data_IF_865156385279
#
_entry.id   IF_865156385279
#
_cell.length_a   1.000
_cell.length_b   1.000
_cell.length_c   1.000
_cell.angle_alpha   90.00
_cell.angle_beta   90.00
_cell.angle_gamma   90.00
#
_symmetry.space_group_name_H-M   'P 1'
#
loop_
_entity.id
_entity.type
_entity.pdbx_description
1 polymer ?
#
# COMPACT_ATOMS: atom_id res chain seq x y z
N UNK A 1 6.20 13.66 -23.32
CA UNK A 1 7.29 13.03 -22.31
C UNK A 1 7.78 11.73 -22.57
N UNK A 2 8.93 11.79 -23.28
CA UNK A 2 9.68 11.58 -24.05
C UNK A 2 11.08 10.63 -22.92
N UNK A 3 10.79 8.86 -22.95
CA UNK A 3 12.30 8.30 -22.43
C UNK A 3 13.68 9.17 -22.80
N UNK A 4 14.51 9.43 -21.65
CA UNK A 4 15.89 9.62 -22.52
C UNK A 4 16.42 8.28 -22.36
N UNK A 5 17.08 7.66 -23.60
CA UNK A 5 17.86 6.06 -23.54
C UNK A 5 19.41 7.37 -22.82
N UNK A 6 19.77 6.60 -21.67
CA UNK A 6 20.87 6.67 -21.73
C UNK A 6 21.44 5.78 -21.75
N UNK A 7 22.44 5.28 -22.97
CA UNK A 7 23.13 4.20 -23.58
C UNK A 7 24.50 3.87 -22.59
N UNK A 8 24.54 2.63 -22.57
CA UNK A 8 25.84 2.10 -21.93
C UNK A 8 25.93 0.97 -23.13
N UNK A 9 26.88 1.01 -23.58
CA UNK A 9 28.05 0.66 -24.88
C UNK A 9 27.09 -0.88 -24.83
N UNK A 10 26.86 -1.02 -25.81
CA UNK A 10 26.13 -2.78 -26.39
C UNK A 10 25.46 -2.80 -27.67
N UNK A 11 26.05 -4.06 -27.88
CA UNK A 11 25.75 -4.47 -29.33
C UNK A 11 24.51 -5.19 -29.63
N UNK A 12 23.58 -5.55 -28.72
CA UNK A 12 22.23 -6.08 -28.94
C UNK A 12 21.36 -5.35 -28.80
N UNK A 13 20.34 -5.75 -29.35
CA UNK A 13 18.52 -5.19 -29.56
C UNK A 13 18.62 -4.36 -28.54
N UNK A 14 17.88 -3.08 -28.12
CA UNK A 14 17.87 -2.28 -27.42
C UNK A 14 16.45 -2.68 -26.61
N UNK A 15 16.21 -2.83 -25.73
CA UNK A 15 15.05 -3.43 -24.88
C UNK A 15 13.77 -2.43 -25.27
N UNK A 16 14.61 -1.11 -25.01
CA UNK A 16 13.66 0.07 -24.98
C UNK A 16 13.03 0.42 -26.71
N UNK A 17 12.40 -0.04 -26.84
CA UNK A 17 11.97 -0.09 -27.91
C UNK A 17 10.78 0.71 -28.54
N UNK A 18 10.29 1.29 -29.39
CA UNK A 18 8.92 2.03 -29.73
C UNK A 18 7.45 1.83 -28.98
N UNK A 19 7.81 0.28 -28.96
CA UNK A 19 6.66 -0.71 -28.58
C UNK A 19 6.42 -0.35 -26.63
N UNK A 20 7.67 -0.50 -26.17
CA UNK A 20 8.12 -0.30 -24.82
C UNK A 20 7.89 1.54 -24.30
N UNK A 21 8.39 1.99 -25.16
CA UNK A 21 8.06 3.46 -24.99
C UNK A 21 6.44 3.99 -24.65
N UNK A 22 5.75 3.68 -25.81
CA UNK A 22 4.57 3.48 -25.97
C UNK A 22 3.23 2.98 -24.77
N UNK A 23 3.70 1.68 -24.19
CA UNK A 23 3.77 1.28 -23.16
C UNK A 23 3.73 2.18 -22.02
N UNK A 24 5.02 2.83 -22.10
CA UNK A 24 5.26 3.07 -20.37
C UNK A 24 4.72 4.60 -21.00
N UNK A 25 4.37 5.27 -21.83
CA UNK A 25 3.86 6.25 -21.92
C UNK A 25 2.34 6.27 -21.14
N UNK A 26 1.35 5.52 -21.60
CA UNK A 26 0.17 4.74 -21.92
C UNK A 26 -0.20 4.52 -20.03
N UNK A 27 1.35 3.79 -19.02
CA UNK A 27 0.87 3.57 -18.00
C UNK A 27 1.22 4.86 -16.90
N UNK A 28 1.92 5.47 -17.02
CA UNK A 28 2.61 6.90 -16.40
C UNK A 28 1.34 7.81 -16.48
N UNK A 29 0.36 7.77 -17.79
CA UNK A 29 -0.52 8.81 -17.79
C UNK A 29 -1.91 7.99 -16.43
N UNK A 30 -1.91 6.32 -16.95
CA UNK A 30 -3.36 6.03 -16.40
C UNK A 30 -2.95 5.85 -14.90
N UNK A 31 -1.72 5.72 -14.39
CA UNK A 31 -1.23 5.76 -13.37
C UNK A 31 -1.31 7.19 -12.11
N UNK A 32 -0.86 8.25 -13.25
CA UNK A 32 -0.85 9.11 -12.84
C UNK A 32 0.80 9.58 -12.43
N UNK A 33 1.90 9.15 -12.66
CA UNK A 33 2.90 8.92 -12.30
C UNK A 33 3.72 9.74 -13.32
N UNK A 34 4.16 10.91 -12.56
CA UNK A 34 4.85 11.85 -13.28
C UNK A 34 5.99 11.75 -13.33
N UNK A 35 7.21 10.55 -13.34
CA UNK A 35 8.11 10.10 -13.89
C UNK A 35 8.69 8.62 -13.37
N UNK A 36 9.48 7.69 -13.66
CA UNK A 36 10.28 6.62 -13.69
C UNK A 36 11.52 7.03 -14.68
N UNK A 37 12.53 6.10 -13.83
CA UNK A 37 13.78 5.53 -14.76
C UNK A 37 13.78 4.38 -14.38
N UNK A 38 14.26 3.09 -15.68
CA UNK A 38 14.86 1.79 -15.28
C UNK A 38 16.09 1.51 -16.07
N UNK A 39 16.25 0.12 -15.51
CA UNK A 39 17.96 -0.28 -15.52
C UNK A 39 17.39 -1.67 -16.22
N UNK A 40 18.38 -2.36 -16.70
CA UNK A 40 17.88 -3.72 -17.33
C UNK A 40 19.59 -4.45 -17.03
N UNK A 41 19.92 -4.80 -17.18
CA UNK A 41 20.95 -6.10 -16.79
C UNK A 41 20.25 -7.42 -17.40
N UNK A 42 21.19 -7.98 -18.67
CA UNK A 42 21.13 -8.90 -19.31
C UNK A 42 22.62 -9.33 -19.88
N UNK A 43 22.72 -10.35 -19.30
CA UNK A 43 24.00 -11.32 -19.54
C UNK A 43 25.41 -10.26 -19.30
N UNK A 44 26.41 -9.57 -20.30
CA UNK A 44 27.00 -9.18 -19.91
C UNK A 44 26.25 -7.27 -20.55
N UNK A 45 25.46 -7.03 -20.70
CA UNK A 45 25.35 -5.77 -21.09
C UNK A 45 23.88 -4.78 -20.24
N UNK A 46 24.37 -3.70 -20.28
CA UNK A 46 23.92 -2.61 -19.18
C UNK A 46 22.79 -1.81 -19.77
N UNK A 47 21.33 -1.51 -20.02
CA UNK A 47 20.53 -0.92 -20.46
C UNK A 47 19.65 0.60 -19.20
N UNK A 48 20.14 1.71 -19.65
CA UNK A 48 19.65 2.38 -18.55
C UNK A 48 18.82 3.58 -19.53
N UNK A 49 17.49 3.78 -19.00
CA UNK A 49 16.16 4.89 -19.41
C UNK A 49 15.77 5.87 -18.49
N UNK A 50 15.55 7.04 -18.78
CA UNK A 50 14.66 7.67 -17.99
C UNK A 50 13.95 8.74 -18.10
N UNK A 51 13.04 8.93 -17.56
CA UNK A 51 11.95 9.69 -18.12
C UNK A 51 12.71 11.62 -17.66
N UNK A 52 11.99 12.67 -18.09
CA UNK A 52 12.71 13.74 -18.22
C UNK A 52 12.18 14.69 -16.85
N UNK A 53 11.50 13.40 -16.12
CA UNK A 53 10.69 13.96 -14.67
C UNK A 53 11.23 13.67 -13.14
N UNK A 54 12.34 12.87 -13.84
CA UNK A 54 12.40 12.18 -12.68
C UNK A 54 13.96 13.20 -11.95
N UNK A 55 13.97 13.08 -10.62
CA UNK A 55 15.71 13.67 -10.26
C UNK A 55 16.63 13.29 -9.43
N UNK A 56 17.88 13.46 -9.59
CA UNK A 56 18.40 12.71 -9.04
C UNK A 56 18.41 12.34 -7.06
N UNK A 57 17.44 13.02 -6.79
CA UNK A 57 17.02 13.24 -4.72
C UNK A 57 15.95 11.97 -5.48
N UNK A 58 14.73 12.16 -5.81
CA UNK A 58 14.41 10.54 -6.31
C UNK A 58 14.96 9.18 -6.06
N UNK A 59 16.37 9.58 -7.22
CA UNK A 59 16.89 8.08 -7.71
C UNK A 59 17.50 7.71 -5.98
N UNK A 60 18.50 8.79 -5.45
CA UNK A 60 19.19 8.39 -4.03
C UNK A 60 17.84 8.01 -2.77
N UNK A 61 16.21 8.32 -2.48
CA UNK A 61 15.58 8.71 -1.85
C UNK A 61 14.76 6.91 -1.38
N UNK A 62 15.15 5.98 -2.76
CA UNK A 62 14.16 4.76 -3.04
C UNK A 62 14.53 3.66 -1.70
N UNK A 63 15.47 3.68 -0.73
CA UNK A 63 15.59 2.70 0.47
C UNK A 63 15.54 1.45 0.09
N UNK A 64 16.30 0.84 -0.65
CA UNK A 64 16.20 0.21 -1.55
C UNK A 64 17.02 -1.10 -0.82
N UNK A 65 16.45 -2.52 -0.30
CA UNK A 65 17.38 -3.40 -0.03
C UNK A 65 16.40 -3.46 2.04
N UNK A 66 15.61 -2.37 2.49
CA UNK A 66 15.35 -2.73 3.32
C UNK A 66 14.37 -3.89 4.08
N UNK A 67 14.84 -4.91 4.44
CA UNK A 67 13.96 -5.73 5.05
C UNK A 67 12.16 -5.53 5.27
N UNK A 68 11.56 -6.37 5.10
CA UNK A 68 10.17 -6.22 5.56
C UNK A 68 10.05 -6.91 6.90
N UNK A 69 9.60 -6.64 7.70
CA UNK A 69 9.37 -6.87 9.07
C UNK A 69 8.27 -7.61 9.28
N UNK A 70 7.21 -7.22 8.40
CA UNK A 70 5.89 -8.24 8.30
C UNK A 70 6.32 -8.90 7.28
N UNK A 71 6.78 -9.35 6.55
CA UNK A 71 6.81 -10.60 5.50
C UNK A 71 7.98 -11.33 6.45
N UNK A 72 9.08 -10.92 7.41
CA UNK A 72 9.73 -11.68 8.19
C UNK A 72 9.35 -12.47 8.92
N UNK A 73 7.81 -11.92 10.02
CA UNK A 73 6.58 -12.76 10.86
C UNK A 73 5.77 -13.22 10.54
N UNK A 74 5.79 -13.79 8.93
CA UNK A 74 4.79 -14.92 8.37
C UNK A 74 4.74 -15.80 8.82
N UNK A 75 3.88 -16.05 10.27
CA UNK A 75 3.32 -17.10 11.18
C UNK A 75 2.01 -17.98 10.72
N UNK A 76 0.99 -17.25 9.52
CA UNK A 76 -0.28 -18.02 9.56
C UNK A 76 -0.16 -17.82 8.14
N UNK A 77 -1.10 -18.98 8.24
CA UNK A 77 -2.07 -19.22 7.02
C UNK A 77 -3.44 -18.87 6.94
N UNK A 78 -4.40 -18.79 5.56
CA UNK A 78 -5.51 -18.32 5.57
C UNK A 78 -6.32 -19.37 5.51
N UNK A 79 -6.46 -20.10 6.21
CA UNK A 79 -7.39 -21.33 6.47
C UNK A 79 -8.59 -21.12 5.32
N UNK A 80 -9.23 -22.22 4.78
CA UNK A 80 -10.12 -22.59 4.03
C UNK A 80 -11.63 -21.56 4.65
N UNK A 81 -12.36 -20.84 3.42
CA UNK A 81 -13.23 -20.31 3.86
C UNK A 81 -14.37 -20.87 5.59
N UNK A 82 -14.13 -20.09 6.36
CA UNK A 82 -15.17 -20.17 7.01
C UNK A 82 -16.03 -19.36 7.35
N UNK A 83 -17.33 -19.71 6.96
CA UNK A 83 -18.45 -19.02 7.19
C UNK A 83 -19.11 -19.00 8.42
N UNK A 84 -19.22 -17.44 8.77
CA UNK A 84 -19.63 -17.64 10.07
C UNK A 84 -21.28 -17.58 9.96
N UNK A 85 -21.73 -18.05 11.80
CA UNK A 85 -22.94 -18.25 11.34
C UNK A 85 -23.83 -17.50 11.09
N UNK A 86 -23.29 -16.07 10.04
CA UNK A 86 -24.37 -15.32 9.67
C UNK A 86 -23.92 -15.29 8.13
N UNK A 87 -23.40 -15.60 7.62
CA UNK A 87 -22.63 -15.93 6.16
C UNK A 87 -21.81 -15.52 5.52
N UNK A 88 -20.96 -14.67 6.62
CA UNK A 88 -19.64 -14.14 5.91
C UNK A 88 -18.37 -14.79 5.94
N UNK A 89 -18.01 -14.64 4.48
CA UNK A 89 -16.18 -15.15 4.86
C UNK A 89 -15.50 -14.60 5.57
N UNK A 90 -15.24 -15.59 6.41
CA UNK A 90 -13.80 -14.94 7.57
C UNK A 90 -12.88 -16.19 6.95
N UNK A 91 -11.93 -15.66 6.63
CA UNK A 91 -10.42 -16.43 6.55
C UNK A 91 -9.85 -16.47 7.89
N UNK A 92 -10.34 -17.77 8.52
CA UNK A 92 -9.84 -18.01 9.99
C UNK A 92 -7.99 -18.40 9.67
N UNK A 93 -7.65 -17.68 10.15
CA UNK A 93 -5.78 -17.79 10.20
C UNK A 93 -5.78 -18.68 10.96
N UNK A 94 -4.78 -19.61 11.20
CA UNK A 94 -4.13 -20.47 11.38
C UNK A 94 -2.66 -20.64 11.27
N UNK A 95 -1.81 -20.69 12.98
CA UNK A 95 -0.75 -21.03 12.06
C UNK A 95 0.08 -21.74 10.86
N UNK A 96 0.63 -21.66 10.66
CA UNK A 96 1.46 -22.27 9.32
C UNK A 96 2.63 -23.56 10.04
N UNK A 97 2.13 -25.04 9.84
CA UNK A 97 2.98 -26.09 10.36
C UNK A 97 4.09 -26.02 9.27
N UNK A 98 5.24 -26.95 9.59
CA UNK A 98 6.06 -27.89 8.48
C UNK A 98 5.14 -28.24 7.25
N UNK A 99 4.12 -29.04 7.66
CA UNK A 99 3.71 -30.04 6.53
C UNK A 99 2.73 -28.80 5.62
N UNK A 100 2.58 -27.43 6.31
CA UNK A 100 1.84 -26.74 5.47
C UNK A 100 2.62 -26.35 4.21
N UNK A 101 4.20 -26.22 4.57
CA UNK A 101 5.29 -26.09 3.50
C UNK A 101 5.24 -27.10 2.81
N UNK A 102 5.76 -27.98 3.26
CA UNK A 102 5.83 -29.33 2.24
C UNK A 102 4.89 -29.75 1.40
N UNK A 103 3.43 -29.49 1.71
CA UNK A 103 2.03 -29.35 0.72
C UNK A 103 1.77 -28.69 -0.57
N UNK A 104 2.23 -27.30 0.11
CA UNK A 104 2.38 -26.67 -0.75
C UNK A 104 3.34 -26.81 -1.71
N UNK A 105 4.49 -26.91 -1.35
CA UNK A 105 5.49 -27.60 -3.01
C UNK A 105 4.61 -28.26 -3.89
N UNK A 106 3.43 -29.25 -3.14
CA UNK A 106 2.70 -30.34 -4.10
C UNK A 106 1.75 -29.53 -5.16
N UNK A 107 1.24 -27.93 -4.92
CA UNK A 107 0.27 -27.55 -5.93
C UNK A 107 0.95 -27.12 -6.84
N UNK A 108 0.29 -27.15 -8.30
CA UNK A 108 0.45 -26.40 -9.33
C UNK A 108 0.48 -24.80 -8.75
N UNK A 109 1.55 -23.80 -9.43
CA UNK A 109 0.87 -22.78 -9.35
C UNK A 109 0.16 -22.03 -10.10
N UNK A 110 -0.62 -21.48 -9.61
CA UNK A 110 -1.73 -19.75 -10.64
C UNK A 110 -0.50 -19.25 -10.98
N UNK A 111 -0.76 -18.45 -11.83
CA UNK A 111 0.06 -17.23 -12.75
C UNK A 111 1.23 -17.41 -13.05
N UNK A 112 1.57 -18.88 -12.97
CA UNK A 112 3.38 -19.26 -13.13
C UNK A 112 4.19 -19.33 -11.97
N UNK A 113 3.25 -18.92 -11.25
CA UNK A 113 4.39 -18.61 -9.68
C UNK A 113 4.05 -19.26 -8.50
N UNK A 114 5.11 -20.07 -8.16
CA UNK A 114 5.45 -21.15 -6.90
C UNK A 114 5.38 -20.36 -5.87
N UNK A 115 5.66 -20.67 -4.53
CA UNK A 115 5.73 -20.91 -3.19
C UNK A 115 6.46 -19.34 -3.12
N UNK A 116 5.99 -18.62 -2.99
CA UNK A 116 6.59 -17.15 -2.09
C UNK A 116 7.44 -17.29 -0.81
N UNK A 117 8.65 -17.24 -0.94
CA UNK A 117 9.35 -17.10 0.44
C UNK A 117 10.14 -15.76 0.57
N UNK A 118 10.62 -16.07 1.74
CA UNK A 118 10.81 -14.42 1.78
C UNK A 118 12.35 -14.89 3.15
N UNK A 119 13.60 -14.39 2.58
CA UNK A 119 14.86 -14.50 3.37
C UNK A 119 15.73 -13.65 2.76
N UNK A 120 16.42 -13.36 3.94
CA UNK A 120 17.55 -12.16 4.00
C UNK A 120 17.35 -10.36 2.99
N UNK A 121 16.31 -10.41 3.09
CA UNK A 121 15.56 -9.12 2.47
C UNK A 121 15.53 -9.28 1.32
N UNK A 122 15.00 -10.59 0.84
CA UNK A 122 14.65 -10.49 -1.02
C UNK A 122 13.17 -11.90 -0.58
N UNK A 123 12.24 -11.58 -1.45
CA UNK A 123 11.52 -12.69 -1.83
C UNK A 123 11.70 -13.47 -2.52
N UNK A 124 11.57 -14.91 -2.81
CA UNK A 124 12.22 -15.80 -3.73
C UNK A 124 10.87 -16.71 -4.43
N UNK A 125 10.78 -16.78 -5.64
CA UNK A 125 9.28 -17.95 -6.10
C UNK A 125 9.81 -18.38 -7.38
N UNK A 126 9.27 -19.19 -7.96
CA UNK A 126 9.48 -19.92 -9.40
C UNK A 126 8.37 -19.01 -10.58
N UNK A 127 9.23 -18.37 -11.27
CA UNK A 127 8.49 -17.94 -12.16
C UNK A 127 8.59 -18.77 -13.62
N UNK A 128 7.19 -18.75 -14.12
CA UNK A 128 7.50 -19.86 -15.20
C UNK A 128 8.14 -21.01 -14.74
N UNK A 129 8.77 -21.64 -13.52
CA UNK A 129 9.48 -23.07 -13.41
C UNK A 129 11.46 -21.90 -13.49
N UNK A 130 11.66 -20.80 -13.49
CA UNK A 130 13.08 -19.91 -13.08
C UNK A 130 12.79 -19.05 -12.01
N UNK A 131 13.78 -19.40 -11.32
CA UNK A 131 14.29 -18.47 -9.91
C UNK A 131 14.27 -16.91 -10.14
N UNK A 132 12.91 -16.65 -9.28
CA UNK A 132 12.85 -15.18 -9.60
C UNK A 132 13.06 -14.74 -8.43
N UNK A 133 14.00 -13.89 -8.04
CA UNK A 133 14.16 -12.52 -6.84
C UNK A 133 13.42 -11.57 -6.84
N UNK A 134 12.69 -11.19 -5.80
CA UNK A 134 12.46 -9.95 -5.92
C UNK A 134 12.22 -9.17 -4.85
N UNK A 135 12.32 -7.66 -4.16
CA UNK A 135 12.36 -6.64 -3.74
C UNK A 135 11.86 -5.40 -3.85
N UNK A 136 10.59 -5.17 -3.52
CA UNK A 136 9.80 -3.54 -3.87
C UNK A 136 10.78 -2.78 -2.38
N UNK A 137 10.12 -1.63 -3.00
CA UNK A 137 10.25 -0.95 -1.70
C UNK A 137 9.43 0.64 -1.96
N UNK A 138 9.81 1.32 -1.06
CA UNK A 138 9.13 2.89 -1.45
C UNK A 138 8.80 3.54 -0.04
N UNK A 139 8.59 4.91 -0.17
CA UNK A 139 8.02 6.08 1.09
C UNK A 139 7.24 6.59 0.02
N UNK A 140 6.40 7.23 0.74
CA UNK A 140 5.04 7.96 0.10
C UNK A 140 5.76 9.26 -0.97
N UNK A 141 6.80 9.30 -1.10
CA UNK A 141 6.45 9.93 -2.45
C UNK A 141 7.29 9.32 -3.57
N UNK A 142 7.94 7.78 -3.08
CA UNK A 142 8.68 6.94 -4.12
C UNK A 142 8.40 5.71 -3.95
N UNK A 143 8.38 5.52 -5.33
CA UNK A 143 8.23 3.19 -5.82
C UNK A 143 8.89 2.91 -6.10
N UNK A 144 9.58 1.35 -6.21
CA UNK A 144 10.60 1.37 -6.64
C UNK A 144 10.44 -0.22 -6.45
N UNK A 145 11.07 -1.40 -7.60
CA UNK A 145 11.13 -2.33 -7.62
C UNK A 145 12.37 -3.13 -8.18
N UNK A 146 12.85 -4.06 -7.67
CA UNK A 146 13.77 -4.61 -8.23
C UNK A 146 13.44 -6.52 -8.42
N UNK A 147 13.55 -6.69 -9.67
CA UNK A 147 13.14 -8.23 -10.29
C UNK A 147 14.70 -8.87 -10.14
N UNK A 148 15.06 -10.00 -10.24
CA UNK A 148 16.30 -10.61 -10.98
C UNK A 148 16.05 -11.82 -10.88
N UNK A 149 16.71 -12.77 -12.24
CA UNK A 149 16.61 -14.41 -12.62
C UNK A 149 18.39 -14.26 -12.94
N UNK A 150 18.82 -15.04 -11.66
CA UNK A 150 20.21 -15.51 -12.05
C UNK A 150 20.37 -16.19 -12.69
N UNK A 151 20.12 -17.32 -13.06
CA UNK A 151 20.35 -18.35 -14.10
C UNK A 151 20.35 -17.86 -15.52
N UNK A 152 19.64 -16.88 -15.77
CA UNK A 152 19.29 -16.27 -17.04
C UNK A 152 19.77 -15.30 -17.09
N UNK A 153 21.04 -14.52 -15.82
CA UNK A 153 21.53 -13.50 -15.28
C UNK A 153 20.33 -12.68 -16.01
N UNK A 154 19.74 -12.42 -16.12
CA UNK A 154 18.66 -11.35 -16.18
C UNK A 154 18.38 -10.08 -15.03
N UNK A 155 18.42 -8.70 -15.06
CA UNK A 155 17.72 -8.17 -13.72
C UNK A 155 17.34 -6.90 -14.59
N UNK A 156 16.27 -6.61 -13.71
CA UNK A 156 15.44 -5.18 -14.23
C UNK A 156 15.08 -4.47 -12.67
N UNK A 157 15.61 -3.44 -12.77
CA UNK A 157 15.25 -2.39 -11.81
C UNK A 157 14.68 -1.13 -12.12
N UNK A 158 13.73 -0.36 -11.24
CA UNK A 158 13.09 0.55 -11.17
C UNK A 158 12.53 1.57 -10.50
N UNK A 159 12.37 2.78 -10.51
CA UNK A 159 12.34 3.77 -9.86
C UNK A 159 11.41 4.96 -10.19
N UNK A 160 10.16 5.05 -9.70
CA UNK A 160 9.89 6.39 -9.58
C UNK A 160 9.10 7.25 -8.18
N UNK A 161 8.40 8.29 -8.56
CA UNK A 161 8.60 9.82 -7.80
C UNK A 161 6.75 9.85 -7.34
N UNK A 162 5.89 8.63 -7.65
CA UNK A 162 5.02 8.38 -6.68
C UNK A 162 5.03 7.12 -5.97
N UNK A 163 4.30 6.68 -5.09
CA UNK A 163 4.40 5.44 -4.04
C UNK A 163 3.58 4.35 -4.65
N UNK A 164 2.79 4.12 -4.49
CA UNK A 164 2.19 3.12 -4.75
C UNK A 164 1.97 2.83 -6.42
N UNK A 165 1.52 4.17 -6.71
CA UNK A 165 1.32 3.85 -8.54
C UNK A 165 2.68 3.95 -9.12
N UNK A 166 3.59 4.11 -8.82
CA UNK A 166 5.57 3.78 -9.50
C UNK A 166 5.35 2.70 -9.28
N UNK A 167 5.28 2.13 -8.36
CA UNK A 167 5.51 0.11 -8.19
C UNK A 167 4.70 -0.35 -9.29
N UNK A 168 3.28 0.10 -9.20
CA UNK A 168 2.39 -0.67 -10.47
C UNK A 168 2.99 -0.05 -11.56
N UNK A 169 3.69 1.00 -12.40
CA UNK A 169 4.11 0.59 -13.45
C UNK A 169 5.26 0.11 -13.99
N UNK A 170 6.05 0.18 -13.03
CA UNK A 170 7.34 -0.76 -12.95
C UNK A 170 6.50 -2.25 -12.99
N UNK A 171 5.86 -2.67 -11.94
CA UNK A 171 5.37 -4.10 -12.29
C UNK A 171 4.81 -4.44 -13.75
N UNK A 172 4.34 -3.79 -14.55
CA UNK A 172 3.78 -3.98 -15.82
C UNK A 172 4.87 -4.02 -16.89
N UNK A 173 6.00 -2.78 -16.79
CA UNK A 173 6.87 -2.48 -17.39
C UNK A 173 7.88 -3.70 -17.32
N UNK A 174 8.22 -4.36 -16.23
CA UNK A 174 9.36 -5.48 -15.47
C UNK A 174 8.69 -6.74 -16.38
N UNK A 175 7.05 -7.32 -16.02
CA UNK A 175 6.61 -8.16 -16.71
C UNK A 175 6.67 -8.03 -17.83
N UNK A 176 6.53 -7.27 -19.19
CA UNK A 176 6.65 -7.06 -20.01
C UNK A 176 7.96 -7.42 -20.55
N UNK A 177 8.93 -6.79 -20.23
CA UNK A 177 10.34 -7.27 -20.62
C UNK A 177 11.09 -8.76 -20.07
N UNK A 178 10.51 -9.36 -18.96
CA UNK A 178 10.29 -10.34 -18.45
C UNK A 178 10.01 -11.32 -19.72
N UNK A 179 8.86 -11.51 -19.80
CA UNK A 179 7.93 -12.56 -20.70
C UNK A 179 8.77 -12.87 -21.90
N UNK A 180 8.84 -11.38 -22.22
CA UNK A 180 9.43 -11.39 -23.33
C UNK A 180 11.37 -12.07 -23.88
N UNK A 181 11.70 -11.51 -22.48
CA UNK A 181 13.16 -12.13 -22.39
C UNK A 181 13.04 -13.66 -22.35
N UNK A 182 12.19 -14.57 -21.38
CA UNK A 182 12.39 -15.85 -21.59
C UNK A 182 11.06 -16.62 -22.34
N UNK A 183 10.22 -15.63 -22.99
CA UNK A 183 9.68 -16.10 -24.15
C UNK A 183 8.11 -16.57 -23.71
N UNK A 184 7.91 -16.14 -22.89
CA UNK A 184 6.22 -16.27 -22.30
C UNK A 184 5.46 -16.16 -23.81
N UNK A 185 4.62 -17.44 -23.94
CA UNK A 185 3.86 -16.88 -25.20
C UNK A 185 2.71 -15.72 -24.73
N UNK A 186 1.87 -14.84 -25.27
CA UNK A 186 1.00 -13.55 -24.95
C UNK A 186 -0.18 -14.37 -24.09
N UNK A 187 -0.69 -15.68 -24.73
CA UNK A 187 -2.40 -16.89 -23.68
C UNK A 187 -1.48 -16.66 -22.35
N UNK A 188 -0.27 -16.62 -22.18
CA UNK A 188 0.00 -17.17 -20.67
C UNK A 188 0.69 -16.37 -19.69
N UNK A 189 0.91 -15.61 -20.24
CA UNK A 189 1.13 -13.84 -19.80
C UNK A 189 -0.01 -13.75 -19.14
N UNK A 190 0.23 -13.01 -17.27
CA UNK A 190 -0.09 -12.45 -16.36
C UNK A 190 -1.28 -10.78 -17.31
N UNK A 191 -2.42 -10.78 -16.62
CA UNK A 191 -2.85 -8.99 -16.88
C UNK A 191 -2.33 -8.22 -15.27
N UNK A 192 -1.06 -7.68 -15.61
CA UNK A 192 -0.36 -6.88 -14.67
C UNK A 192 -1.10 -5.88 -14.34
N UNK A 193 -1.33 -5.40 -15.89
CA UNK A 193 -2.68 -3.84 -15.66
C UNK A 193 -3.71 -3.93 -14.87
N UNK A 194 -4.54 -5.25 -15.67
CA UNK A 194 -6.03 -5.10 -15.27
C UNK A 194 -5.55 -5.37 -13.43
N UNK A 195 -4.59 -5.69 -13.19
CA UNK A 195 -4.29 -6.59 -11.76
C UNK A 195 -4.21 -5.37 -10.68
N UNK A 196 -3.54 -4.64 -11.41
CA UNK A 196 -2.80 -3.31 -10.65
C UNK A 196 -4.07 -2.08 -11.12
N UNK A 197 -4.61 -2.22 -12.06
CA UNK A 197 -6.23 -1.24 -11.66
C UNK A 197 -6.92 -1.53 -11.26
N UNK A 198 -7.27 -3.37 -10.69
CA UNK A 198 -8.29 -3.38 -9.99
C UNK A 198 -7.92 -2.94 -8.37
N UNK A 199 -6.51 -3.37 -7.75
CA UNK A 199 -5.88 -2.54 -6.78
C UNK A 199 -6.04 -1.25 -6.54
N UNK A 200 -5.84 -0.18 -7.22
CA UNK A 200 -5.96 0.90 -7.44
C UNK A 200 -7.52 1.37 -6.99
N UNK A 201 -8.29 0.87 -7.54
CA UNK A 201 -10.13 1.21 -7.81
C UNK A 201 -10.22 0.65 -6.18
N UNK A 202 -9.65 -0.46 -5.70
CA UNK A 202 -10.45 -1.36 -4.85
C UNK A 202 -9.87 -0.33 -3.41
N UNK A 203 -8.33 -0.15 -3.55
CA UNK A 203 -8.04 1.37 -2.10
C UNK A 203 -9.41 2.75 -2.20
N UNK A 204 -9.62 3.19 -3.72
CA UNK A 204 -10.19 4.32 -3.28
C UNK A 204 -11.58 3.71 -3.01
N UNK A 205 -12.30 2.42 -3.49
CA UNK A 205 -13.46 2.04 -3.36
C UNK A 205 -13.94 1.89 -1.48
N UNK A 206 -12.85 1.40 -1.03
CA UNK A 206 -12.64 1.09 0.47
C UNK A 206 -12.33 2.42 1.24
N UNK A 207 -12.12 3.72 0.79
CA UNK A 207 -11.89 4.64 1.32
C UNK A 207 -13.11 5.44 1.73
N UNK A 208 -13.99 5.41 0.75
CA UNK A 208 -15.10 6.14 0.27
C UNK A 208 -16.14 5.34 1.04
N UNK A 209 -16.07 4.09 1.61
CA UNK A 209 -16.95 3.10 2.08
C UNK A 209 -16.34 2.66 3.52
N UNK A 210 -15.54 3.48 4.08
CA UNK A 210 -14.83 3.77 5.44
C UNK A 210 -15.93 3.30 6.44
N UNK A 211 -16.39 3.72 6.30
CA UNK A 211 -17.38 3.75 7.81
C UNK A 211 -18.72 2.16 7.46
N UNK A 212 -18.80 1.91 6.15
CA UNK A 212 -19.55 0.69 5.96
C UNK A 212 -18.87 -0.48 6.57
N UNK A 213 -17.38 -0.41 6.04
CA UNK A 213 -16.10 -1.37 6.28
C UNK A 213 -16.12 -1.33 7.68
N UNK A 214 -15.58 -0.76 8.45
CA UNK A 214 -15.33 -0.47 9.96
C UNK A 214 -17.05 -0.56 10.76
N UNK A 215 -17.73 -0.01 10.47
CA UNK A 215 -18.96 0.09 11.56
C UNK A 215 -20.19 -0.79 10.58
N UNK A 216 -20.20 -2.06 9.86
CA UNK A 216 -20.55 -2.94 8.91
C UNK A 216 -22.38 -2.94 9.81
N UNK A 217 -22.19 -3.55 11.55
CA UNK A 217 -23.22 -3.56 12.10
C UNK A 217 -23.97 -2.51 12.84
N UNK A 218 -24.15 -1.22 12.65
CA UNK A 218 -24.18 -0.27 13.11
C UNK A 218 -25.90 0.09 12.86
N UNK A 219 -26.17 0.74 14.28
CA UNK A 219 -27.64 1.02 13.94
C UNK A 219 -28.57 1.61 12.84
N UNK A 220 -29.17 1.90 12.26
CA UNK A 220 -30.05 2.31 11.00
C UNK A 220 -30.23 3.66 11.43
N UNK A 221 -30.36 3.87 12.97
CA UNK A 221 -31.23 4.97 13.48
C UNK A 221 -29.18 5.21 14.43
N UNK A 222 -28.32 6.12 14.41
CA UNK A 222 -27.52 6.64 15.10
C UNK A 222 -27.77 7.04 16.26
N UNK A 223 -27.30 6.64 17.61
CA UNK A 223 -27.55 7.20 18.74
C UNK A 223 -26.39 8.76 18.51
N UNK A 224 -26.75 9.71 19.06
CA UNK A 224 -26.57 11.08 19.32
C UNK A 224 -25.21 10.88 19.81
N UNK A 225 -24.01 11.89 19.74
CA UNK A 225 -22.67 11.68 20.52
C UNK A 225 -23.09 12.46 22.07
N UNK A 226 -22.66 11.52 23.00
CA UNK A 226 -23.04 11.79 24.86
C UNK A 226 -22.47 13.44 24.85
N UNK A 227 -21.92 14.07 23.92
CA UNK A 227 -21.68 15.55 24.25
C UNK A 227 -21.58 16.37 23.02
N UNK A 228 -21.20 17.75 22.87
CA UNK A 228 -21.29 18.68 22.18
C UNK A 228 -19.87 18.29 21.10
N UNK A 229 -20.09 18.47 20.06
CA UNK A 229 -18.36 18.33 19.55
C UNK A 229 -17.27 19.43 19.92
N UNK A 230 -17.55 20.39 20.32
CA UNK A 230 -17.08 21.44 21.20
C UNK A 230 -16.67 20.99 22.54
N UNK A 231 -17.09 20.66 22.79
CA UNK A 231 -16.70 19.53 24.32
C UNK A 231 -15.59 18.29 23.97
N UNK A 232 -15.44 17.89 23.06
CA UNK A 232 -14.56 16.81 22.65
C UNK A 232 -13.05 17.48 21.90
N UNK A 233 -13.44 18.75 21.73
CA UNK A 233 -12.07 19.28 21.69
C UNK A 233 -11.12 19.47 22.66
N UNK A 234 -10.03 19.58 22.67
CA UNK A 234 -8.54 18.98 23.61
C UNK A 234 -7.80 18.58 23.26
N UNK A 235 -6.62 18.80 23.98
CA UNK A 235 -4.89 17.53 23.52
C UNK A 235 -5.35 16.16 24.46
N UNK A 236 -5.07 15.24 23.69
CA UNK A 236 -4.59 14.18 24.26
C UNK A 236 -3.42 13.50 23.69
N UNK A 237 -3.17 12.76 24.93
CA UNK A 237 -1.42 11.85 24.82
C UNK A 237 -1.42 10.74 25.21
N UNK A 238 -0.74 10.30 24.21
CA UNK A 238 0.19 8.85 24.34
C UNK A 238 1.63 8.47 24.47
N UNK A 239 2.29 7.85 25.07
CA UNK A 239 3.25 7.74 25.48
C UNK A 239 4.28 7.65 23.99
N UNK A 240 3.58 6.47 23.45
CA UNK A 240 4.32 6.16 21.93
C UNK A 240 4.00 7.22 20.69
N UNK A 241 2.47 7.79 20.42
CA UNK A 241 2.15 8.21 19.48
C UNK A 241 2.31 9.74 20.15
N UNK A 242 2.37 10.54 21.26
CA UNK A 242 2.92 11.37 21.92
C UNK A 242 1.47 12.47 21.65
N UNK A 243 1.25 13.62 21.57
CA UNK A 243 0.05 14.38 21.83
C UNK A 243 -0.70 14.45 20.38
N UNK A 244 -1.94 14.25 20.41
CA UNK A 244 -2.97 14.52 19.06
C UNK A 244 -4.26 15.63 19.78
N UNK A 245 -4.19 16.66 19.33
CA UNK A 245 -5.13 17.78 19.09
C UNK A 245 -5.97 18.00 18.60
N UNK A 246 -7.51 17.68 18.93
CA UNK A 246 -8.66 17.65 18.36
C UNK A 246 -9.34 19.32 18.16
N UNK A 247 -9.55 19.73 17.21
CA UNK A 247 -10.03 21.15 17.04
C UNK A 247 -11.33 20.76 16.25
N UNK A 248 -12.27 22.02 16.43
CA UNK A 248 -13.42 21.98 15.74
C UNK A 248 -13.30 22.87 14.64
N UNK A 249 -13.77 22.34 13.25
CA UNK A 249 -13.97 23.19 11.95
C UNK A 249 -15.42 23.07 11.18
N UNK A 250 -15.18 24.16 10.37
CA UNK A 250 -16.62 23.36 9.29
C UNK A 250 -16.04 22.30 8.79
N UNK A 251 -17.53 21.82 8.01
CA UNK A 251 -17.15 20.88 7.23
C UNK A 251 -17.16 20.92 5.79
N UNK A 252 -15.73 20.49 5.34
CA UNK A 252 -15.42 21.74 4.15
C UNK A 252 -16.54 20.89 3.07
N UNK A 253 -16.74 19.86 3.03
CA UNK A 253 -18.02 18.69 2.12
C UNK A 253 -19.60 19.35 2.64
N UNK A 254 -19.96 19.83 3.83
CA UNK A 254 -21.93 19.72 4.50
C UNK A 254 -21.89 21.44 5.10
N UNK A 255 -21.95 22.57 4.37
CA UNK A 255 -22.53 23.41 4.73
C UNK A 255 -22.82 23.66 6.06
N UNK A 256 -22.77 24.50 6.60
CA UNK A 256 -22.98 24.48 8.30
C UNK A 256 -22.63 23.23 9.27
N UNK A 257 -22.48 22.32 8.51
CA UNK A 257 -21.73 21.20 9.81
C UNK A 257 -20.32 21.43 10.72
N UNK A 258 -20.50 21.23 11.38
CA UNK A 258 -18.81 21.36 11.82
C UNK A 258 -18.49 20.05 11.85
N UNK A 259 -16.70 19.66 11.99
CA UNK A 259 -16.11 18.22 12.22
C UNK A 259 -14.92 18.63 13.17
N UNK A 260 -14.62 17.14 13.23
CA UNK A 260 -13.27 17.28 14.32
C UNK A 260 -11.81 16.71 13.32
N UNK A 261 -11.11 17.95 13.54
CA UNK A 261 -9.66 17.80 13.02
C UNK A 261 -8.45 17.62 13.34
N UNK A 262 -7.89 16.87 13.26
CA UNK A 262 -6.55 16.42 14.26
C UNK A 262 -5.45 16.02 13.08
N UNK A 263 -4.93 17.54 13.11
CA UNK A 263 -3.49 17.81 12.18
C UNK A 263 -2.03 17.36 13.45
N UNK A 264 -1.77 16.06 12.18
CA UNK A 264 -0.06 15.82 12.94
C UNK A 264 0.92 16.47 11.84
N UNK A 265 1.52 17.81 12.42
CA UNK A 265 2.40 18.91 11.54
C UNK A 265 3.49 18.49 11.92
N UNK A 266 3.98 17.95 13.39
CA UNK A 266 5.03 17.59 14.10
C UNK A 266 5.73 16.24 13.97
N UNK A 267 5.12 15.33 13.21
CA UNK A 267 5.46 14.36 12.64
C UNK A 267 6.59 14.47 11.72
N UNK A 268 7.11 12.81 11.46
CA UNK A 268 8.00 12.87 10.55
C UNK A 268 7.67 12.76 9.19
N UNK A 269 5.84 12.65 9.09
CA UNK A 269 5.40 13.03 8.02
C UNK A 269 3.91 13.68 8.47
N UNK A 270 3.53 14.85 7.77
CA UNK A 270 2.38 15.71 7.95
C UNK A 270 1.26 14.79 7.48
N UNK A 271 0.38 14.29 8.87
CA UNK A 271 -0.88 13.74 8.28
C UNK A 271 -2.13 14.74 8.67
N UNK A 272 -3.05 15.01 7.80
CA UNK A 272 -4.52 15.67 7.91
C UNK A 272 -4.95 14.68 8.11
N UNK A 273 -6.18 14.81 9.44
CA UNK A 273 -7.30 14.03 10.08
C UNK A 273 -8.37 14.24 10.17
N UNK A 274 -9.67 14.12 9.86
CA UNK A 274 -10.86 14.22 9.72
C UNK A 274 -11.86 13.74 10.55
N UNK A 275 -12.10 13.17 11.65
CA UNK A 275 -13.41 13.03 12.33
C UNK A 275 -15.03 12.89 12.20
N UNK A 276 -15.14 11.86 11.84
CA UNK A 276 -16.93 12.09 11.31
C UNK A 276 -17.61 11.00 12.24
N UNK A 277 -18.30 11.51 13.18
CA UNK A 277 -19.30 10.94 14.07
C UNK A 277 -20.13 9.74 13.32
N UNK A 278 -20.57 8.81 13.56
CA UNK A 278 -20.80 7.43 13.37
C UNK A 278 -22.06 6.69 14.23
N UNK A 279 -22.30 6.99 15.65
CA UNK A 279 -22.94 6.41 16.35
C UNK A 279 -22.49 6.95 18.01
N UNK A 280 -22.82 7.65 19.05
CA UNK A 280 -22.83 7.14 20.18
C UNK A 280 -21.55 7.97 20.40
N UNK A 281 -20.84 7.08 21.31
CA UNK A 281 -19.41 7.03 21.38
C UNK A 281 -18.68 7.45 20.30
N UNK A 282 -18.96 6.36 19.02
CA UNK A 282 -18.11 5.97 17.98
C UNK A 282 -17.98 6.63 16.70
N UNK A 283 -16.99 7.06 16.29
CA UNK A 283 -16.22 7.70 15.31
C UNK A 283 -15.57 7.24 14.39
N UNK A 284 -15.27 7.76 13.10
CA UNK A 284 -14.53 7.19 12.16
C UNK A 284 -13.69 8.34 11.83
N UNK A 285 -11.48 7.96 11.67
CA UNK A 285 -10.86 9.20 11.34
C UNK A 285 -10.49 8.85 10.00
N UNK A 286 -10.53 9.72 9.35
CA UNK A 286 -10.06 9.64 8.12
C UNK A 286 -8.56 10.41 7.41
N UNK A 287 -7.60 10.03 7.34
CA UNK A 287 -6.76 10.50 7.36
C UNK A 287 -5.90 10.33 5.92
N UNK A 288 -5.24 11.73 5.65
CA UNK A 288 -4.25 11.77 4.43
C UNK A 288 -3.18 12.27 4.93
N UNK A 289 -2.57 11.78 4.05
CA UNK A 289 -1.03 12.07 4.43
C UNK A 289 -0.31 13.24 3.54
N UNK A 290 0.16 14.38 3.93
CA UNK A 290 0.70 15.52 3.22
C UNK A 290 1.49 15.79 2.32
N UNK A 291 1.81 15.82 0.82
CA UNK A 291 2.17 15.32 0.08
C UNK A 291 2.16 14.87 -1.10
N UNK A 292 1.09 13.58 -0.73
CA UNK A 292 0.80 12.03 -1.52
C UNK A 292 -0.86 11.93 -1.82
N UNK A 293 -1.60 12.90 -3.01
CA UNK A 293 -3.19 13.06 -3.31
C UNK A 293 -3.46 12.00 -3.31
N UNK A 294 -2.95 11.00 -3.81
CA UNK A 294 -3.89 9.61 -4.82
C UNK A 294 -4.40 8.50 -3.99
N UNK A 295 -2.95 8.04 -2.95
CA UNK A 295 -3.19 6.49 -2.84
C UNK A 295 -2.91 6.49 -0.95
N UNK A 296 -2.65 7.28 -0.45
CA UNK A 296 -2.06 7.48 1.07
C UNK A 296 -3.32 7.86 1.78
N UNK A 297 -4.11 7.21 1.63
CA UNK A 297 -5.56 7.41 2.15
C UNK A 297 -5.83 6.35 3.60
N UNK A 298 -5.94 6.49 4.32
CA UNK A 298 -6.68 5.31 5.65
C UNK A 298 -7.36 5.91 6.45
N UNK A 299 -8.26 4.86 6.61
CA UNK A 299 -9.27 5.28 7.99
C UNK A 299 -8.85 4.58 9.11
N UNK A 300 -9.32 4.59 10.72
CA UNK A 300 -9.56 4.38 11.96
C UNK A 300 -10.59 4.03 12.28
N UNK A 301 -11.47 3.23 13.29
CA UNK A 301 -12.39 3.52 14.49
C UNK A 301 -11.61 3.99 15.31
N UNK A 302 -12.42 5.16 15.67
CA UNK A 302 -12.18 5.72 17.00
C UNK A 302 -13.43 5.20 17.75
N UNK A 303 -12.77 5.34 18.88
CA UNK A 303 -13.83 5.63 20.45
C UNK A 303 -13.38 6.70 21.38
N UNK A 304 -14.34 7.22 21.70
CA UNK A 304 -14.41 8.08 22.78
C UNK A 304 -14.89 7.98 24.07
N UNK A 305 -13.66 7.73 25.80
CA UNK A 305 -14.24 7.33 26.42
C UNK A 305 -14.82 8.50 27.57
N UNK A 306 -15.79 8.26 28.35
CA UNK A 306 -16.37 9.28 29.15
C UNK A 306 -15.87 9.09 30.46
N UNK A 307 -15.91 10.14 31.53
CA UNK A 307 -15.90 9.84 33.11
C UNK A 307 -17.45 9.88 33.72
N UNK A 308 -17.36 9.70 34.60
CA UNK A 308 -18.07 9.83 35.44
C UNK A 308 -19.41 10.66 35.97
N UNK A 309 -18.23 11.99 36.07
CA UNK A 309 -18.91 13.41 35.31
C UNK A 309 -19.30 13.59 33.48
N UNK A 310 -19.58 12.74 32.68
CA UNK A 310 -19.92 12.86 31.52
C UNK A 310 -18.85 13.51 30.68
N UNK A 311 -17.50 13.99 31.00
CA UNK A 311 -16.54 14.60 30.42
C UNK A 311 -15.79 13.44 29.44
N UNK A 312 -15.59 13.88 28.27
CA UNK A 312 -13.99 13.24 27.68
C UNK A 312 -13.29 12.69 28.35
N UNK A 313 -12.53 11.54 28.31
CA UNK A 313 -11.34 11.30 29.27
C UNK A 313 -10.31 11.00 28.74
N UNK A 314 -10.66 9.67 27.17
CA UNK A 314 -9.40 9.57 26.49
C UNK A 314 -10.24 9.42 25.23
N UNK A 315 -9.40 9.39 23.97
CA UNK A 315 -9.54 8.93 22.44
C UNK A 315 -8.80 7.16 22.40
N UNK A 316 -9.49 6.77 22.26
CA UNK A 316 -9.30 5.61 21.24
C UNK A 316 -9.15 5.49 19.93
N UNK A 317 -8.30 4.74 19.67
CA UNK A 317 -7.59 5.11 17.92
C UNK A 317 -7.14 3.18 17.71
N UNK A 318 -8.23 2.52 16.53
CA UNK A 318 -7.62 1.42 16.29
C UNK A 318 -6.91 1.59 14.98
N UNK A 319 -5.50 1.48 15.00
CA UNK A 319 -4.88 1.92 13.39
C UNK A 319 -4.82 0.25 12.87
N UNK A 320 -4.84 0.50 11.61
CA UNK A 320 -5.04 -0.13 11.10
C UNK A 320 -4.59 -0.08 9.29
N UNK A 321 -3.14 -0.57 9.17
CA UNK A 321 -3.06 -0.09 7.62
C UNK A 321 -3.63 -1.41 6.77
N UNK A 322 -3.53 -0.18 5.74
CA UNK A 322 -4.87 -1.31 4.92
C UNK A 322 -3.91 -1.38 3.45
N UNK A 323 -2.73 -0.20 3.01
CA UNK A 323 -1.57 -0.48 2.29
C UNK A 323 -1.02 -1.63 2.28
N UNK A 324 -1.58 -3.05 1.32
CA UNK A 324 -1.28 -4.07 0.88
C UNK A 324 -2.08 -4.89 1.96
N UNK A 325 -1.34 -5.96 2.57
CA UNK A 325 -2.52 -6.95 3.25
C UNK A 325 -2.74 -5.96 4.69
N UNK A 326 -3.91 -6.13 4.94
CA UNK A 326 -4.53 -5.47 5.82
C UNK A 326 -3.76 -6.10 7.33
N UNK A 327 -3.24 -4.92 8.28
CA UNK A 327 -2.38 -5.17 9.22
C UNK A 327 -3.03 -4.47 10.37
N UNK A 328 -3.75 -5.15 11.06
CA UNK A 328 -3.82 -4.47 12.76
C UNK A 328 -2.60 -4.19 13.31
N UNK A 329 -2.67 -2.77 13.65
CA UNK A 329 -1.42 -2.11 14.17
C UNK A 329 -1.71 -2.41 15.67
N UNK A 330 -3.07 -1.77 16.29
CA UNK A 330 -3.60 -2.41 17.37
C UNK A 330 -4.13 -0.49 17.82
N UNK A 331 -4.81 -0.76 19.19
CA UNK A 331 -5.53 0.44 19.48
C UNK A 331 -4.57 0.75 20.47
N UNK A 332 -4.92 2.18 20.04
CA UNK A 332 -3.67 3.37 20.84
C UNK A 332 -4.75 4.06 21.43
N UNK A 333 -4.73 4.60 22.92
CA UNK A 333 -5.35 5.33 23.73
C UNK A 333 -5.27 6.45 24.24
N UNK A 334 -5.53 7.45 23.56
CA UNK A 334 -4.79 8.77 23.83
C UNK A 334 -5.73 9.44 25.10
N UNK A 335 -5.47 9.62 26.36
CA UNK A 335 -5.57 10.38 27.15
C UNK A 335 -5.86 11.70 27.49
N UNK A 336 -6.75 12.65 27.85
CA UNK A 336 -7.25 13.83 27.46
C UNK A 336 -6.02 14.04 28.66
N UNK A 337 -5.44 15.22 28.30
CA UNK A 337 -4.71 16.39 29.10
C UNK A 337 -4.73 17.08 29.99
N UNK A 338 -6.28 17.08 30.25
CA UNK A 338 -7.36 18.26 30.99
C UNK A 338 -7.21 17.93 32.11
#
# INVERSE_FOLDING_TARGET
MTLKIVEGASSGENPFNDEFEKLTKQTLDECKVPGISIGIIDDDQTYTAATSHLTLEDAISHRTGMPRHDKASSRFLSAEDSVDGEGNEKKKKRYATVKDVTRNLRNLPKNGKDVSMYSLGWSRTLYHGRAMYTHGGGMHAFGRSVMWFPDEKFGVVGFGNTAFTADAVEYVLFYKLIDDKIGIAPEERNDVTGECEKVIKGFKEDYKNAVDIVYHKRPDHPLASPVDIKDLAGKYYDPGYETIELRVEPDPHNVGKEILVADREDTSWKIKSNLQHVSGAYWIMHMCQGGNPLLHREFAQNEFRFGLDGKPTALEVDFVSRLGAEQQEGKVVFIRMD
#
